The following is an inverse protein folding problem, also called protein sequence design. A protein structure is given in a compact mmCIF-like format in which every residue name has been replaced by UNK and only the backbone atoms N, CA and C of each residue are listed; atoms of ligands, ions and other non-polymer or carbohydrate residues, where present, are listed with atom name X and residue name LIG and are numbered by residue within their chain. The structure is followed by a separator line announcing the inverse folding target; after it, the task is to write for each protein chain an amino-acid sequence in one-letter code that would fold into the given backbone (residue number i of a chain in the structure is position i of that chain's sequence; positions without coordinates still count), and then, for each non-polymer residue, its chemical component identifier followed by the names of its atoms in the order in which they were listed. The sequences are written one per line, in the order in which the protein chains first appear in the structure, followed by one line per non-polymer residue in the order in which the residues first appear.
data_IF_626113546989
#
_entry.id   IF_626113546989
#
_cell.length_a   1.000
_cell.length_b   1.000
_cell.length_c   1.000
_cell.angle_alpha   90.00
_cell.angle_beta   90.00
_cell.angle_gamma   90.00
#
_symmetry.space_group_name_H-M   'P 1'
#
loop_
_entity.id
_entity.type
_entity.pdbx_description
1 polymer ?
#
# COMPACT_ATOMS: atom_id res chain seq x y z
N UNK A 1 -22.11 -19.35 -30.00
CA UNK A 1 -22.56 -18.98 -28.80
C UNK A 1 -21.68 -18.96 -27.62
N UNK A 2 -22.00 -17.43 -27.15
CA UNK A 2 -20.53 -17.30 -26.05
C UNK A 2 -20.66 -18.46 -24.86
N UNK A 3 -19.96 -18.72 -24.26
CA UNK A 3 -19.61 -19.77 -23.32
C UNK A 3 -19.40 -19.24 -21.72
N UNK A 4 -19.55 -17.58 -22.04
CA UNK A 4 -19.90 -16.79 -20.54
C UNK A 4 -21.35 -15.76 -20.88
N UNK A 5 -21.98 -16.07 -20.13
CA UNK A 5 -23.11 -15.23 -20.39
C UNK A 5 -22.64 -13.71 -18.97
N UNK A 6 -23.84 -12.13 -19.53
CA UNK A 6 -23.03 -11.24 -18.47
C UNK A 6 -23.27 -11.27 -17.47
N UNK A 7 -24.54 -12.38 -16.51
CA UNK A 7 -24.96 -12.15 -15.27
C UNK A 7 -23.09 -13.20 -14.74
N UNK A 8 -22.42 -13.55 -15.05
CA UNK A 8 -21.25 -14.18 -14.64
C UNK A 8 -20.47 -13.85 -14.82
N UNK A 9 -20.28 -12.53 -15.79
CA UNK A 9 -19.37 -11.53 -15.42
C UNK A 9 -19.45 -10.44 -14.98
N UNK A 10 -20.23 -9.83 -14.28
CA UNK A 10 -20.82 -9.44 -13.65
C UNK A 10 -20.66 -9.43 -12.21
N UNK A 11 -20.67 -11.10 -12.16
CA UNK A 11 -20.82 -11.79 -10.33
C UNK A 11 -19.08 -12.33 -10.10
N UNK A 12 -18.30 -11.92 -11.67
CA UNK A 12 -16.42 -11.64 -11.40
C UNK A 12 -15.99 -10.39 -11.03
N UNK A 13 -16.79 -9.57 -11.40
CA UNK A 13 -16.41 -8.12 -11.32
C UNK A 13 -16.75 -7.81 -9.68
N UNK A 14 -18.32 -7.95 -9.48
CA UNK A 14 -18.67 -8.15 -7.87
C UNK A 14 -17.65 -9.04 -6.98
N UNK A 15 -17.04 -9.84 -7.44
CA UNK A 15 -16.16 -10.79 -6.78
C UNK A 15 -14.79 -10.11 -6.42
N UNK A 16 -14.18 -9.15 -7.10
CA UNK A 16 -12.88 -8.75 -7.19
C UNK A 16 -13.26 -7.16 -6.37
N UNK A 17 -14.28 -6.84 -6.44
CA UNK A 17 -14.81 -5.46 -5.72
C UNK A 17 -14.93 -5.96 -4.09
N UNK A 18 -15.65 -6.79 -4.14
CA UNK A 18 -15.42 -7.43 -2.59
C UNK A 18 -14.22 -7.98 -2.06
N UNK A 19 -13.28 -8.21 -3.17
CA UNK A 19 -12.07 -8.47 -2.69
C UNK A 19 -10.87 -7.10 -1.82
N UNK A 20 -11.12 -6.40 -3.26
CA UNK A 20 -10.72 -4.66 -2.99
C UNK A 20 -11.08 -4.18 -1.78
N UNK A 21 -12.25 -4.69 -1.07
CA UNK A 21 -12.81 -3.75 -0.17
C UNK A 21 -12.62 -4.99 0.87
N UNK A 22 -12.30 -5.85 1.19
CA UNK A 22 -11.85 -6.66 1.72
C UNK A 22 -10.13 -5.97 2.61
N UNK A 23 -9.45 -6.19 1.44
CA UNK A 23 -7.90 -6.16 1.48
C UNK A 23 -6.97 -5.33 2.72
N UNK A 24 -7.86 -4.25 3.33
CA UNK A 24 -7.24 -3.86 4.29
C UNK A 24 -7.35 -4.45 5.51
N UNK A 25 -8.36 -5.56 5.68
CA UNK A 25 -8.47 -6.05 7.23
C UNK A 25 -8.51 -7.61 6.97
N UNK A 26 -8.99 -7.77 5.77
CA UNK A 26 -8.49 -9.23 5.61
C UNK A 26 -7.49 -10.29 5.54
N UNK A 27 -7.29 -11.49 6.30
CA UNK A 27 -6.09 -11.81 6.69
C UNK A 27 -5.17 -12.22 5.06
N UNK A 28 -4.10 -12.14 4.99
CA UNK A 28 -3.29 -11.95 3.84
C UNK A 28 -3.68 -13.54 2.89
N UNK A 29 -2.87 -14.43 3.65
CA UNK A 29 -3.25 -15.72 3.13
C UNK A 29 -4.46 -15.97 2.58
N UNK A 30 -5.63 -15.71 3.31
CA UNK A 30 -7.24 -16.09 3.08
C UNK A 30 -7.09 -15.01 1.74
N UNK A 31 -6.67 -14.04 1.47
CA UNK A 31 -6.96 -12.98 0.10
C UNK A 31 -5.74 -13.82 -0.95
N UNK A 32 -4.85 -13.98 -0.80
CA UNK A 32 -4.10 -14.67 -1.39
C UNK A 32 -4.83 -15.89 -1.95
N UNK A 33 -5.06 -16.80 -1.76
CA UNK A 33 -5.93 -18.00 -2.08
C UNK A 33 -7.04 -17.22 -2.68
N UNK A 34 -7.80 -16.52 -2.14
CA UNK A 34 -8.94 -16.15 -2.68
C UNK A 34 -8.98 -15.43 -4.42
N UNK A 35 -7.71 -14.46 -4.49
CA UNK A 35 -7.23 -13.96 -5.81
C UNK A 35 -6.68 -14.98 -6.63
N UNK A 36 -6.21 -16.30 -6.25
CA UNK A 36 -5.37 -17.15 -7.40
C UNK A 36 -6.35 -17.87 -7.83
N UNK A 37 -7.30 -18.44 -6.85
CA UNK A 37 -8.71 -18.84 -7.38
C UNK A 37 -9.40 -17.82 -8.24
N UNK A 38 -9.63 -16.85 -8.10
CA UNK A 38 -10.30 -16.15 -9.28
C UNK A 38 -9.46 -15.68 -10.27
N UNK A 39 -8.52 -15.72 -10.18
CA UNK A 39 -7.15 -15.67 -11.52
C UNK A 39 -7.39 -16.83 -12.37
N UNK A 40 -7.64 -18.33 -11.50
CA UNK A 40 -7.66 -19.25 -12.55
C UNK A 40 -8.91 -19.56 -13.05
N UNK A 41 -9.94 -19.00 -12.51
CA UNK A 41 -11.17 -19.10 -13.09
C UNK A 41 -11.22 -18.57 -14.45
N UNK A 42 -10.98 -16.94 -14.36
CA UNK A 42 -10.57 -16.02 -15.20
C UNK A 42 -10.21 -16.25 -16.18
N UNK A 43 -8.90 -16.72 -15.80
CA UNK A 43 -7.75 -17.81 -17.16
C UNK A 43 -8.96 -18.88 -17.60
N UNK A 44 -9.32 -19.83 -17.15
CA UNK A 44 -10.26 -20.91 -17.95
C UNK A 44 -11.13 -20.53 -18.65
N UNK A 45 -12.59 -18.99 -17.95
CA UNK A 45 -12.77 -18.68 -19.05
C UNK A 45 -12.32 -18.11 -19.90
N UNK A 46 -11.04 -17.52 -20.24
CA UNK A 46 -10.56 -17.33 -21.45
C UNK A 46 -10.31 -18.23 -22.67
N UNK A 47 -10.26 -19.31 -22.09
CA UNK A 47 -10.11 -20.19 -22.96
C UNK A 47 -11.14 -20.34 -23.70
N UNK A 48 -12.36 -19.75 -23.49
CA UNK A 48 -13.81 -20.32 -24.19
C UNK A 48 -13.86 -19.76 -25.22
N UNK A 49 -14.95 -19.85 -25.60
CA UNK A 49 -15.37 -19.28 -26.53
C UNK A 49 -16.70 -17.97 -26.44
N UNK A 50 -15.78 -16.59 -27.16
CA UNK A 50 -16.35 -14.96 -26.58
C UNK A 50 -17.06 -14.37 -27.58
N UNK A 51 -17.32 -13.17 -27.04
CA UNK A 51 -17.23 -11.81 -28.20
C UNK A 51 -16.27 -11.12 -27.59
N UNK A 52 -15.78 -10.21 -28.90
CA UNK A 52 -14.37 -9.00 -28.42
C UNK A 52 -14.67 -8.78 -27.13
N UNK A 53 -15.93 -7.93 -27.20
CA UNK A 53 -16.41 -7.41 -25.62
C UNK A 53 -16.16 -8.13 -24.60
N UNK A 54 -16.69 -9.18 -24.60
CA UNK A 54 -16.73 -10.10 -23.28
C UNK A 54 -15.09 -10.53 -22.74
N UNK A 55 -14.17 -10.43 -24.05
CA UNK A 55 -13.13 -11.31 -24.07
C UNK A 55 -11.80 -9.45 -23.22
N UNK A 56 -12.43 -8.57 -23.77
CA UNK A 56 -11.58 -7.48 -23.23
C UNK A 56 -12.26 -7.09 -21.58
N UNK A 57 -13.27 -7.69 -21.32
CA UNK A 57 -14.19 -7.13 -20.42
C UNK A 57 -13.31 -8.08 -19.10
N UNK A 58 -13.05 -9.79 -19.29
CA UNK A 58 -12.45 -10.50 -18.80
C UNK A 58 -10.87 -10.22 -18.81
N UNK A 59 -10.38 -9.60 -19.71
CA UNK A 59 -8.92 -9.26 -19.50
C UNK A 59 -8.71 -7.59 -18.15
N UNK A 60 -9.55 -7.00 -18.26
CA UNK A 60 -9.87 -6.13 -17.90
C UNK A 60 -10.14 -6.98 -16.16
N UNK A 61 -10.85 -8.08 -15.52
CA UNK A 61 -11.09 -8.78 -14.70
C UNK A 61 -9.80 -9.12 -13.85
N UNK A 62 -8.96 -10.10 -14.99
CA UNK A 62 -7.70 -10.38 -14.99
C UNK A 62 -6.80 -9.60 -14.29
N UNK A 63 -6.81 -8.18 -14.99
CA UNK A 63 -5.95 -7.01 -14.73
C UNK A 63 -5.59 -6.86 -13.27
N UNK A 64 -7.23 -6.54 -12.59
CA UNK A 64 -7.43 -6.24 -11.32
C UNK A 64 -7.10 -7.31 -10.03
N UNK A 65 -6.88 -8.26 -10.46
CA UNK A 65 -6.93 -9.58 -9.44
C UNK A 65 -5.42 -9.84 -10.06
N UNK A 66 -5.05 -9.09 -11.19
CA UNK A 66 -3.28 -9.66 -10.68
C UNK A 66 -2.96 -8.22 -9.83
N UNK A 67 -3.46 -7.07 -10.05
CA UNK A 67 -3.02 -5.75 -9.35
C UNK A 67 -2.94 -6.00 -7.49
N UNK A 68 -4.03 -6.83 -7.07
CA UNK A 68 -4.45 -7.41 -5.99
C UNK A 68 -3.65 -8.73 -5.16
N UNK A 69 -3.64 -9.33 -6.65
CA UNK A 69 -2.41 -10.55 -5.84
C UNK A 69 -1.04 -10.07 -5.81
N UNK A 70 -0.67 -9.05 -6.55
CA UNK A 70 0.67 -8.45 -6.39
C UNK A 70 0.81 -7.74 -5.06
N UNK A 71 -0.65 -7.10 -4.59
CA UNK A 71 -0.42 -6.43 -3.42
C UNK A 71 -0.43 -7.19 -2.24
N UNK A 72 -1.02 -8.38 -2.10
CA UNK A 72 -1.31 -9.40 -1.29
C UNK A 72 0.53 -9.63 -1.09
N UNK A 73 1.28 -10.62 -2.06
CA UNK A 73 2.19 -11.40 -2.45
C UNK A 73 3.30 -10.29 -1.55
N UNK A 74 3.04 -8.86 -1.85
CA UNK A 74 4.06 -7.89 -1.48
C UNK A 74 4.26 -8.13 -0.02
N UNK A 75 2.74 -7.83 0.71
CA UNK A 75 2.57 -7.76 2.08
C UNK A 75 3.26 -9.03 3.00
N UNK A 76 3.70 -10.03 2.07
CA UNK A 76 3.59 -11.68 2.54
C UNK A 76 5.34 -11.35 2.52
N UNK A 77 5.82 -10.13 1.93
CA UNK A 77 7.21 -10.68 1.45
C UNK A 77 7.32 -11.01 0.07
N UNK A 78 6.81 -11.66 -0.80
CA UNK A 78 6.87 -12.50 -2.11
C UNK A 78 7.23 -11.72 -3.00
N UNK A 79 8.28 -11.11 -2.78
CA UNK A 79 8.90 -9.78 -3.55
C UNK A 79 8.67 -10.59 -5.27
N UNK A 80 9.52 -11.16 -5.55
CA UNK A 80 9.69 -12.20 -7.05
C UNK A 80 8.35 -12.48 -7.43
N UNK A 81 7.27 -13.31 -6.70
CA UNK A 81 6.05 -13.35 -7.41
C UNK A 81 5.16 -12.21 -7.12
N UNK A 82 5.34 -10.82 -6.69
CA UNK A 82 5.05 -9.70 -6.56
C UNK A 82 5.30 -8.77 -7.57
N UNK A 83 6.25 -9.34 -8.35
CA UNK A 83 6.63 -8.36 -8.89
C UNK A 83 6.41 -8.83 -10.54
N UNK A 84 5.84 -10.53 -10.72
CA UNK A 84 5.77 -11.13 -11.90
C UNK A 84 4.54 -10.85 -11.94
N UNK A 85 3.20 -10.81 -10.99
CA UNK A 85 2.11 -10.71 -11.07
C UNK A 85 1.63 -9.11 -11.42
N UNK A 86 2.68 -8.08 -10.63
CA UNK A 86 2.30 -6.91 -11.36
C UNK A 86 2.42 -6.21 -12.72
N UNK A 87 3.77 -6.71 -13.17
CA UNK A 87 3.93 -6.83 -14.82
C UNK A 87 3.15 -8.04 -15.59
N UNK A 88 2.01 -8.50 -15.33
CA UNK A 88 1.14 -9.03 -15.50
C UNK A 88 -0.30 -8.06 -15.59
N UNK A 89 -0.64 -8.04 -14.50
CA UNK A 89 -1.30 -6.53 -14.84
C UNK A 89 -1.30 -5.41 -15.94
N UNK A 90 0.25 -4.78 -15.62
CA UNK A 90 0.87 -4.33 -16.75
C UNK A 90 0.20 -4.32 -18.31
N UNK A 91 0.72 -5.38 -18.65
CA UNK A 91 0.72 -6.31 -20.06
C UNK A 91 -0.53 -6.49 -20.03
N UNK A 92 -1.72 -6.73 -19.41
CA UNK A 92 -2.87 -6.70 -19.31
C UNK A 92 -3.64 -5.37 -19.61
N UNK A 93 -3.50 -4.12 -19.20
CA UNK A 93 -3.59 -2.98 -18.95
C UNK A 93 -3.14 -2.67 -20.53
N UNK A 94 -2.74 -2.96 -20.99
CA UNK A 94 -1.53 -2.14 -22.13
C UNK A 94 -2.39 -3.31 -22.81
N UNK A 95 -2.70 -4.46 -23.34
CA UNK A 95 -3.60 -5.38 -24.05
C UNK A 95 -5.02 -5.00 -24.34
N UNK A 96 -5.50 -4.71 -22.97
CA UNK A 96 -7.16 -4.14 -22.86
C UNK A 96 -7.45 -2.82 -23.03
N UNK A 97 -6.19 -1.64 -23.28
CA UNK A 97 -6.42 -0.53 -23.47
C UNK A 97 -7.30 0.01 -21.95
N UNK A 98 -6.33 -0.35 -20.65
CA UNK A 98 -7.56 0.05 -19.57
C UNK A 98 -6.14 1.21 -18.78
N UNK A 99 -6.29 2.26 -18.85
CA UNK A 99 -5.02 3.26 -18.09
C UNK A 99 -5.22 3.13 -16.87
N UNK A 100 -6.13 2.76 -16.19
CA UNK A 100 -6.29 2.96 -14.78
C UNK A 100 -5.52 1.61 -14.21
N UNK A 101 -5.82 0.26 -14.68
CA UNK A 101 -4.79 -0.72 -14.16
C UNK A 101 -3.66 -0.79 -14.54
N UNK A 102 -3.18 -0.40 -15.46
CA UNK A 102 -1.66 0.63 -15.41
C UNK A 102 -1.05 1.67 -15.04
N UNK A 103 -2.05 2.17 -14.55
CA UNK A 103 -1.62 3.54 -13.19
C UNK A 103 -1.23 2.73 -11.95
N UNK A 104 -2.12 1.75 -11.71
CA UNK A 104 -2.21 1.23 -10.00
C UNK A 104 -0.89 0.22 -10.34
N UNK A 105 -0.72 -0.26 -11.64
CA UNK A 105 0.66 -1.08 -12.02
C UNK A 105 2.06 -0.15 -11.39
N UNK A 106 1.91 0.58 -12.05
CA UNK A 106 3.07 1.75 -11.79
C UNK A 106 2.94 1.82 -10.36
N UNK A 107 2.03 2.53 -9.73
CA UNK A 107 1.73 2.96 -8.49
C UNK A 107 2.51 2.08 -7.42
N UNK A 108 2.18 0.36 -7.76
CA UNK A 108 2.73 -0.66 -6.96
C UNK A 108 4.05 -0.68 -7.68
N UNK A 109 4.56 -0.60 -8.52
CA UNK A 109 5.81 -0.15 -8.31
C UNK A 109 6.59 0.89 -7.62
N UNK A 110 5.94 1.83 -7.79
CA UNK A 110 6.51 2.86 -6.98
C UNK A 110 6.79 3.04 -5.66
N UNK A 111 5.70 2.36 -4.78
CA UNK A 111 5.52 1.29 -3.85
C UNK A 111 6.94 0.26 -3.08
N UNK A 112 7.12 -0.40 -4.61
CA UNK A 112 7.81 -1.67 -4.17
C UNK A 112 9.42 -1.11 -4.22
N UNK A 113 9.40 0.12 -5.00
CA UNK A 113 10.71 0.96 -4.97
C UNK A 113 11.05 1.93 -3.97
N UNK A 114 10.11 2.38 -3.16
CA UNK A 114 10.01 3.20 -1.95
C UNK A 114 10.32 2.13 -0.56
N UNK A 115 9.76 1.04 -0.54
CA UNK A 115 10.38 0.19 0.26
C UNK A 115 11.58 -0.93 0.25
N UNK A 116 12.26 -0.63 -1.18
CA UNK A 116 13.89 -0.98 -0.93
C UNK A 116 14.58 0.09 -1.11
N UNK A 117 14.05 1.37 -0.55
CA UNK A 117 15.02 2.54 -0.73
C UNK A 117 15.41 2.64 -2.22
N UNK A 118 14.78 2.54 -3.21
CA UNK A 118 14.98 3.13 -4.98
C UNK A 118 14.25 4.02 -4.95
N UNK A 119 15.21 5.46 -4.29
CA UNK A 119 14.08 6.59 -4.77
C UNK A 119 13.56 7.29 -5.87
N UNK A 120 15.07 6.64 -6.62
CA UNK A 120 14.96 7.49 -8.34
C UNK A 120 13.95 6.04 -8.75
N UNK A 121 14.25 5.41 -9.01
CA UNK A 121 12.99 3.82 -9.66
C UNK A 121 11.50 4.67 -9.00
N UNK A 122 11.19 4.75 -7.90
CA UNK A 122 9.95 5.05 -7.40
C UNK A 122 9.57 6.92 -8.48
N UNK A 123 10.46 7.74 -8.45
CA UNK A 123 10.09 8.99 -9.29
C UNK A 123 9.66 8.63 -10.51
N UNK A 124 10.69 7.60 -10.94
CA UNK A 124 11.12 7.17 -12.75
C UNK A 124 9.12 6.74 -12.86
N UNK A 125 8.36 5.79 -11.71
CA UNK A 125 7.61 4.96 -11.87
C UNK A 125 6.00 5.75 -11.67
N UNK A 126 6.57 6.81 -10.69
CA UNK A 126 5.44 8.12 -10.43
C UNK A 126 5.17 8.71 -11.80
N UNK A 127 6.15 8.84 -12.79
CA UNK A 127 6.01 9.11 -13.70
C UNK A 127 5.30 8.83 -14.99
N UNK A 128 5.40 7.53 -14.76
CA UNK A 128 5.11 6.22 -16.00
C UNK A 128 3.51 6.10 -15.28
N UNK A 129 3.11 5.91 -14.35
CA UNK A 129 1.97 6.25 -13.89
C UNK A 129 0.98 7.42 -14.30
N UNK A 130 1.29 8.80 -13.92
CA UNK A 130 0.69 9.54 -14.31
C UNK A 130 0.34 9.69 -16.05
N UNK A 131 1.47 9.24 -16.43
CA UNK A 131 1.59 8.93 -17.72
C UNK A 131 0.21 7.95 -18.48
N UNK A 132 0.14 7.01 -17.44
CA UNK A 132 -1.12 5.99 -18.13
C UNK A 132 -2.61 6.46 -17.58
N UNK A 133 -2.46 7.23 -16.83
CA UNK A 133 -3.78 7.42 -16.21
C UNK A 133 -4.15 9.09 -15.34
N UNK A 134 -4.48 9.91 -15.47
CA UNK A 134 -4.98 11.08 -14.91
C UNK A 134 -6.14 11.21 -14.11
N UNK A 135 -7.18 10.43 -14.69
CA UNK A 135 -8.51 10.63 -14.50
C UNK A 135 -8.88 10.16 -12.82
N UNK A 136 -8.36 9.01 -12.63
CA UNK A 136 -8.45 8.14 -11.33
C UNK A 136 -8.00 8.30 -10.05
N UNK A 137 -8.23 8.14 -9.00
CA UNK A 137 -7.52 8.30 -7.75
C UNK A 137 -6.60 8.00 -7.61
N UNK A 138 -5.76 7.16 -8.30
CA UNK A 138 -4.29 6.50 -8.58
C UNK A 138 -3.73 7.51 -8.81
N UNK A 139 -3.63 8.66 -9.55
CA UNK A 139 -3.02 9.69 -9.58
C UNK A 139 -2.93 10.81 -7.91
N UNK A 140 -3.96 10.65 -7.06
CA UNK A 140 -3.55 11.07 -5.74
C UNK A 140 -2.61 10.48 -4.86
N UNK A 141 -2.67 8.97 -5.52
CA UNK A 141 -1.57 8.18 -4.38
C UNK A 141 -0.15 8.57 -5.19
N UNK A 142 -0.01 8.42 -6.43
CA UNK A 142 1.25 9.01 -6.63
C UNK A 142 2.38 9.72 -6.68
N UNK A 143 1.01 10.70 -6.28
CA UNK A 143 1.39 12.59 -5.17
C UNK A 143 2.43 12.03 -4.22
N UNK A 144 1.08 11.45 -3.35
CA UNK A 144 1.69 10.94 -1.81
C UNK A 144 2.86 9.99 -1.94
N UNK A 145 3.31 9.03 -2.91
CA UNK A 145 4.19 8.61 -3.08
C UNK A 145 5.47 9.79 -3.11
N UNK A 146 5.37 9.96 -4.26
CA UNK A 146 6.17 11.65 -5.10
C UNK A 146 7.01 12.46 -3.87
N UNK A 147 5.72 12.75 -2.76
CA UNK A 147 5.90 13.29 -1.73
C UNK A 147 6.95 12.38 -0.76
N UNK A 148 6.68 11.33 -0.29
CA UNK A 148 7.27 10.37 0.77
C UNK A 148 8.94 10.05 0.34
N UNK A 149 8.79 9.92 -1.01
CA UNK A 149 10.28 9.72 -1.61
C UNK A 149 10.84 10.97 -1.24
N UNK A 150 10.80 12.09 -1.73
CA UNK A 150 11.58 13.50 -1.58
C UNK A 150 11.47 13.86 -0.30
N UNK A 151 10.66 13.42 0.67
CA UNK A 151 11.10 13.35 1.81
C UNK A 151 12.08 13.01 2.42
N UNK A 152 11.97 11.51 2.02
CA UNK A 152 13.81 10.54 2.23
C UNK A 152 14.72 11.11 1.39
N UNK A 153 14.77 11.91 0.58
CA UNK A 153 15.96 12.85 -0.02
C UNK A 153 16.22 13.66 0.70
N UNK A 154 15.21 14.49 1.13
CA UNK A 154 15.51 15.82 2.08
C UNK A 154 15.01 17.12 1.22
N UNK A 155 14.33 16.60 -0.13
CA UNK A 155 14.04 18.30 -1.13
C UNK A 155 12.54 18.25 0.13
N UNK A 156 12.34 19.00 1.09
CA UNK A 156 11.57 19.72 1.97
C UNK A 156 10.39 20.27 0.31
N UNK A 157 10.91 20.75 -0.30
CA UNK A 157 10.33 21.81 -1.17
C UNK A 157 9.07 21.06 -2.69
N UNK A 158 9.60 19.89 -2.73
CA UNK A 158 9.29 18.65 -3.36
C UNK A 158 8.49 17.83 -2.73
N UNK A 159 8.49 17.69 -1.54
CA UNK A 159 7.41 17.56 -0.80
C UNK A 159 5.98 18.25 -0.43
N UNK A 160 6.57 19.82 -0.17
CA UNK A 160 5.33 20.23 0.13
C UNK A 160 4.60 20.37 -2.05
N UNK A 161 5.34 20.55 -2.79
CA UNK A 161 4.47 20.97 -4.18
C UNK A 161 3.66 19.54 -4.33
N UNK A 162 4.63 18.22 -3.79
CA UNK A 162 3.59 17.15 -4.16
C UNK A 162 2.27 16.83 -3.78
N UNK A 163 2.31 17.43 -2.29
CA UNK A 163 1.22 17.53 -1.01
C UNK A 163 -0.11 18.15 -1.93
N UNK A 164 0.88 19.30 -1.98
CA UNK A 164 -0.66 20.71 -2.74
C UNK A 164 -1.11 19.75 -3.93
N UNK A 165 -0.28 19.69 -4.52
CA UNK A 165 -0.93 18.94 -6.04
C UNK A 165 -1.69 17.42 -6.01
N UNK A 166 -1.46 16.43 -4.90
CA UNK A 166 -2.35 15.40 -4.52
C UNK A 166 -3.89 16.22 -3.87
N UNK A 167 -3.54 16.95 -2.60
CA UNK A 167 -4.65 17.42 -2.40
C UNK A 167 -5.56 18.15 -3.47
N UNK A 168 -4.97 19.10 -4.48
CA UNK A 168 -5.86 19.99 -5.36
C UNK A 168 -6.32 18.90 -6.30
N UNK A 169 -5.98 17.42 -6.89
CA UNK A 169 -6.50 16.77 -7.43
C UNK A 169 -7.21 16.26 -6.51
N UNK A 170 -7.64 15.14 -5.27
CA UNK A 170 -8.19 14.75 -4.52
C UNK A 170 -9.36 15.59 -4.22
N UNK A 171 -9.48 16.90 -4.36
CA UNK A 171 -10.51 18.10 -3.99
C UNK A 171 -11.27 17.88 -5.19
N UNK A 172 -10.92 17.57 -6.58
CA UNK A 172 -11.90 17.52 -8.06
C UNK A 172 -12.82 16.16 -7.64
N UNK A 173 -12.22 15.13 -7.23
CA UNK A 173 -12.83 13.65 -7.44
C UNK A 173 -14.41 13.51 -6.66
N UNK A 174 -15.27 12.73 -7.14
CA UNK A 174 -16.18 12.15 -6.48
C UNK A 174 -15.87 11.96 -4.94
N UNK A 175 -16.50 12.17 -4.34
CA UNK A 175 -16.86 10.97 -3.06
C UNK A 175 -17.06 9.72 -3.35
N UNK A 176 -16.15 8.74 -2.71
CA UNK A 176 -16.64 7.46 -3.27
C UNK A 176 -17.74 6.47 -2.39
N UNK A 177 -18.36 6.21 -2.90
CA UNK A 177 -19.19 5.08 -1.69
C UNK A 177 -18.49 3.87 -1.28
N UNK A 178 -17.66 3.41 -1.94
CA UNK A 178 -16.80 2.30 -1.04
C UNK A 178 -15.53 3.08 -0.69
N UNK A 179 -15.11 3.88 0.14
CA UNK A 179 -14.14 4.46 0.65
C UNK A 179 -12.63 3.30 1.05
N UNK A 180 -13.60 2.65 1.47
CA UNK A 180 -12.51 1.45 2.22
C UNK A 180 -11.89 0.92 0.93
N UNK A 181 -12.10 0.93 -0.15
CA UNK A 181 -11.67 -0.14 -1.21
C UNK A 181 -10.14 0.27 -1.35
N UNK A 182 -9.40 -0.58 -1.91
CA UNK A 182 -8.03 -0.23 -2.07
C UNK A 182 -7.61 0.05 -3.02
N UNK A 183 -8.47 0.27 -4.52
CA UNK A 183 -7.87 0.97 -5.35
C UNK A 183 -8.39 2.23 -5.65
N UNK A 184 -8.88 2.67 -4.32
CA UNK A 184 -9.93 4.40 -3.98
C UNK A 184 -9.26 5.20 -3.48
N UNK A 185 -8.66 6.04 -3.68
CA UNK A 185 -8.12 7.32 -2.39
C UNK A 185 -9.19 8.37 -2.35
N UNK A 186 -9.43 8.41 -1.09
CA UNK A 186 -10.69 9.10 -0.27
C UNK A 186 -9.80 10.18 0.39
N UNK A 187 -10.54 11.23 0.80
CA UNK A 187 -10.01 12.12 1.49
C UNK A 187 -9.70 11.94 2.52
N UNK A 188 -10.23 10.85 3.36
CA UNK A 188 -9.98 10.32 4.99
C UNK A 188 -8.11 9.63 5.19
N UNK A 189 -8.02 8.90 4.07
CA UNK A 189 -6.65 8.25 3.85
C UNK A 189 -5.82 9.70 3.40
N UNK A 190 -5.94 11.01 3.53
CA UNK A 190 -4.76 11.38 2.98
C UNK A 190 -4.24 12.03 4.03
N UNK A 191 -4.86 12.19 5.06
CA UNK A 191 -3.82 12.09 6.56
C UNK A 191 -3.25 11.07 6.54
N UNK A 192 -2.84 9.77 6.41
CA UNK A 192 -1.71 8.92 6.11
C UNK A 192 -0.61 9.30 5.44
N UNK A 193 -0.82 9.85 4.26
CA UNK A 193 0.48 10.07 3.39
C UNK A 193 0.83 11.19 4.15
N UNK A 194 0.22 12.82 4.34
CA UNK A 194 0.51 13.79 5.11
C UNK A 194 1.09 13.17 7.03
N UNK A 195 1.11 12.48 7.03
CA UNK A 195 1.96 11.58 8.69
C UNK A 195 3.62 11.52 8.44
N UNK A 196 3.20 10.74 7.43
CA UNK A 196 4.69 10.18 6.81
C UNK A 196 5.76 11.13 6.34
N UNK A 197 4.62 12.46 5.70
CA UNK A 197 5.40 13.44 4.90
C UNK A 197 5.93 14.44 6.10
N UNK A 198 5.25 14.67 7.04
CA UNK A 198 5.41 16.01 7.68
C UNK A 198 6.49 15.18 8.65
N UNK A 199 6.62 13.66 9.14
CA UNK A 199 7.37 13.53 10.09
C UNK A 199 9.08 12.90 9.65
N UNK A 200 8.81 12.90 8.16
CA UNK A 200 10.21 12.97 7.83
C UNK A 200 10.68 14.34 7.45
N UNK A 201 9.79 15.17 7.12
CA UNK A 201 10.59 17.20 7.47
C UNK A 201 10.78 17.13 9.36
N UNK A 202 10.71 16.35 10.13
CA UNK A 202 10.59 16.60 11.49
C UNK A 202 9.99 17.63 11.83
N UNK A 203 8.24 17.61 11.56
CA UNK A 203 7.39 18.23 11.66
C UNK A 203 6.74 17.47 12.64
N UNK A 204 7.27 17.28 13.53
CA UNK A 204 6.82 16.05 14.74
C UNK A 204 5.17 16.13 15.48
N UNK A 205 4.96 17.78 15.25
CA UNK A 205 3.88 18.02 15.73
C UNK A 205 2.57 17.80 14.92
N UNK A 206 2.68 18.20 13.17
CA UNK A 206 1.76 17.74 12.37
C UNK A 206 1.34 16.56 12.10
N UNK A 207 2.57 15.69 12.26
CA UNK A 207 2.72 14.08 11.63
C UNK A 207 1.89 13.47 13.02
N UNK A 208 1.86 13.74 14.26
CA UNK A 208 1.22 13.54 15.59
C UNK A 208 -0.08 13.45 15.00
N UNK A 209 -0.67 15.27 14.48
CA UNK A 209 -1.80 15.06 14.68
C UNK A 209 -2.86 14.48 13.58
N UNK A 210 -1.93 14.09 12.23
CA UNK A 210 -1.96 12.70 11.59
C UNK A 210 -2.56 11.88 11.66
N UNK A 211 -1.31 11.41 12.16
CA UNK A 211 -1.25 10.20 12.55
C UNK A 211 -2.50 9.44 13.40
N UNK A 212 -2.74 10.42 14.83
CA UNK A 212 -3.73 10.40 15.77
C UNK A 212 -5.25 10.37 14.60
N UNK A 213 -5.74 11.13 14.23
CA UNK A 213 -6.42 10.80 12.62
C UNK A 213 -6.55 10.02 12.42
N UNK A 214 -5.92 9.30 11.36
CA UNK A 214 -5.32 8.20 11.13
C UNK A 214 -5.53 6.89 11.78
N UNK A 215 -5.22 6.21 13.14
CA UNK A 215 -5.70 5.93 14.30
C UNK A 215 -7.23 5.97 14.27
N UNK A 216 -7.77 6.77 14.48
CA UNK A 216 -9.17 7.50 15.19
C UNK A 216 -9.91 6.54 13.57
N UNK A 217 -9.69 6.74 12.70
CA UNK A 217 -10.44 6.58 10.80
C UNK A 217 -10.14 5.10 10.84
N UNK A 218 -8.83 4.36 11.70
CA UNK A 218 -8.96 2.86 10.91
C UNK A 218 -9.63 1.95 12.42
N UNK A 219 -10.39 2.53 13.66
CA UNK A 219 -10.65 1.92 14.84
C UNK A 219 -12.34 1.93 14.66
N UNK A 220 -12.88 1.14 14.48
CA UNK A 220 -14.26 0.90 14.34
C UNK A 220 -14.96 1.20 15.88
N UNK A 221 -16.07 1.90 15.68
CA UNK A 221 -17.06 2.32 17.41
C UNK A 221 -16.44 1.09 18.53
N UNK A 222 -16.41 -0.83 17.80
CA UNK A 222 -16.23 -1.49 19.13
C UNK A 222 -14.64 -1.14 19.73
N UNK A 223 -14.01 -0.84 19.00
CA UNK A 223 -12.54 -0.85 18.91
C UNK A 223 -11.91 -2.06 18.13
N UNK A 224 -12.45 -2.51 17.06
CA UNK A 224 -12.23 -3.10 16.24
C UNK A 224 -11.23 -2.38 15.41
N UNK A 225 -10.00 -3.04 14.94
CA UNK A 225 -9.23 -2.25 13.98
C UNK A 225 -9.49 -2.60 12.21
N UNK A 226 -10.28 -1.56 11.68
CA UNK A 226 -11.12 -1.69 10.32
C UNK A 226 -9.67 -1.36 8.96
N UNK A 227 -8.67 -0.64 9.73
CA UNK A 227 -7.23 -0.94 8.96
C UNK A 227 -5.87 -0.88 9.47
N UNK A 228 -5.96 -2.53 9.62
CA UNK A 228 -4.75 -2.41 10.65
C UNK A 228 -3.18 -2.09 10.45
N UNK A 229 -2.88 -2.92 9.21
CA UNK A 229 -1.80 -1.57 8.53
C UNK A 229 -1.98 -0.21 8.47
N UNK A 230 -2.60 0.54 8.35
CA UNK A 230 -2.71 1.92 8.61
C UNK A 230 -2.10 2.27 9.86
N UNK A 231 -2.70 1.88 10.87
CA UNK A 231 -3.15 1.97 12.18
C UNK A 231 -1.46 1.67 12.90
N UNK A 232 -1.21 0.64 12.38
CA UNK A 232 0.29 0.52 12.60
C UNK A 232 1.69 1.24 11.98
N UNK A 233 1.54 1.75 11.04
CA UNK A 233 2.17 2.68 10.55
C UNK A 233 2.24 4.01 11.17
N UNK A 234 1.24 4.41 11.18
CA UNK A 234 0.66 5.60 12.14
C UNK A 234 1.00 5.54 13.72
N UNK A 235 0.69 4.45 14.25
CA UNK A 235 1.92 4.39 15.75
C UNK A 235 3.18 4.38 15.60
N UNK A 236 4.04 3.92 14.55
CA UNK A 236 5.16 3.98 14.35
C UNK A 236 5.78 5.47 14.25
N UNK A 237 4.59 5.98 13.47
CA UNK A 237 4.54 7.57 13.42
C UNK A 237 4.93 8.59 14.62
N UNK A 238 3.59 8.38 15.37
CA UNK A 238 3.99 8.61 17.06
C UNK A 238 4.88 8.13 17.56
N UNK A 239 5.87 6.57 17.52
CA UNK A 239 6.86 6.48 18.13
C UNK A 239 8.10 7.24 17.87
N UNK A 240 7.99 7.99 16.41
CA UNK A 240 9.08 8.66 15.94
C UNK A 240 8.72 10.12 16.65
N UNK A 241 8.16 10.56 16.71
CA UNK A 241 7.42 12.00 17.44
C UNK A 241 8.02 11.99 19.10
N UNK A 242 7.56 10.78 19.77
CA UNK A 242 7.71 10.40 21.14
C UNK A 242 9.67 10.43 21.05
N UNK A 243 10.02 9.51 20.01
CA UNK A 243 11.18 9.29 20.62
C UNK A 243 12.09 10.72 19.94
N UNK A 244 11.93 11.55 19.57
CA UNK A 244 12.43 12.96 19.17
C UNK A 244 11.97 13.67 20.11
N UNK A 245 11.16 13.82 20.97
CA UNK A 245 10.75 14.58 22.15
C UNK A 245 10.98 14.50 23.52
N UNK A 246 11.80 12.80 24.01
CA UNK A 246 12.38 12.41 25.10
C UNK A 246 11.71 11.18 25.38
N UNK A 247 10.51 10.94 25.14
CA UNK A 247 9.25 9.56 25.64
C UNK A 247 10.04 8.62 25.40
N UNK A 248 10.89 7.54 25.42
CA UNK A 248 11.54 6.60 24.83
C UNK A 248 10.46 5.54 25.30
N UNK A 249 9.75 5.19 26.34
CA UNK A 249 8.99 4.64 26.90
C UNK A 249 7.48 4.47 25.92
N UNK A 250 7.27 5.62 25.52
CA UNK A 250 5.77 5.51 24.81
C UNK A 250 6.34 5.17 23.52
N UNK A 251 8.23 5.79 22.96
CA UNK A 251 8.11 5.36 21.61
C UNK A 251 8.24 3.92 21.09
N UNK A 252 9.08 3.44 22.15
CA UNK A 252 9.48 1.71 22.62
C UNK A 252 7.47 0.78 22.22
N UNK A 253 6.97 1.54 23.60
CA UNK A 253 5.42 1.47 23.50
C UNK A 253 4.44 0.66 22.26
N UNK A 254 4.77 2.15 21.45
CA UNK A 254 3.78 2.35 20.21
C UNK A 254 4.47 1.52 19.01
N UNK A 255 6.19 1.24 18.85
CA UNK A 255 6.82 0.47 17.94
C UNK A 255 6.01 -1.06 18.25
N UNK A 256 6.32 -1.48 19.56
CA UNK A 256 5.98 -2.66 19.79
C UNK A 256 4.57 -3.18 19.09
N UNK A 257 3.62 -2.12 19.75
CA UNK A 257 2.44 -2.88 19.97
C UNK A 257 2.25 -2.71 17.94
N UNK A 258 2.86 -1.53 17.28
CA UNK A 258 2.41 -1.73 16.04
C UNK A 258 3.45 -3.03 15.00
N UNK A 259 4.30 -3.50 15.55
CA UNK A 259 4.88 -4.71 15.19
C UNK A 259 4.04 -6.07 15.86
N UNK A 260 3.10 -6.09 16.67
CA UNK A 260 2.83 -6.81 17.06
C UNK A 260 0.92 -7.12 15.94
N UNK A 261 1.08 -6.42 15.27
CA UNK A 261 -0.17 -6.08 14.44
C UNK A 261 -0.47 -7.48 13.30
N UNK A 262 -1.35 -8.56 13.34
CA UNK A 262 -1.77 -9.85 12.41
C UNK A 262 -1.63 -9.14 10.91
N UNK A 263 -2.35 -8.29 10.55
CA UNK A 263 -2.22 -8.32 9.40
C UNK A 263 -1.78 -6.74 8.87
N UNK A 264 -0.38 -7.40 8.63
CA UNK A 264 0.57 -5.87 7.58
C UNK A 264 0.97 -6.28 6.21
N UNK A 265 1.48 -4.93 6.12
CA UNK A 265 2.66 -5.58 4.92
C UNK A 265 4.10 -5.15 5.91
N UNK A 266 4.62 -6.38 5.16
CA UNK A 266 5.88 -6.33 5.80
C UNK A 266 7.05 -5.66 5.52
N UNK A 267 7.18 -5.26 3.89
CA UNK A 267 8.37 -4.09 3.65
C UNK A 267 7.34 -2.67 4.43
N UNK A 268 6.76 -2.49 3.87
CA UNK A 268 6.17 -1.11 4.48
C UNK A 268 6.33 -0.92 5.93
N UNK A 269 5.71 -2.13 6.90
CA UNK A 269 6.17 -1.97 8.36
C UNK A 269 7.09 -1.82 8.85
N UNK A 270 8.45 -2.40 7.72
CA UNK A 270 9.86 -2.73 8.01
C UNK A 270 10.48 -1.45 7.75
N UNK A 271 9.95 -0.58 6.62
CA UNK A 271 10.88 0.74 5.85
C UNK A 271 10.29 1.31 7.53
N UNK A 272 9.26 2.01 8.14
CA UNK A 272 8.82 2.85 9.20
C UNK A 272 9.49 2.36 10.19
N UNK A 273 9.44 1.43 10.79
CA UNK A 273 10.26 0.36 12.10
C UNK A 273 11.61 0.16 11.77
N UNK A 274 12.48 0.70 10.80
CA UNK A 274 14.05 0.72 10.97
C UNK A 274 14.23 2.24 10.96
N UNK A 275 13.25 3.60 10.40
CA UNK A 275 13.11 4.40 10.97
C UNK A 275 13.20 4.73 12.24
N UNK A 276 12.27 4.18 12.99
CA UNK A 276 12.06 4.44 14.59
C UNK A 276 13.26 3.84 15.24
N UNK A 277 13.54 2.43 15.20
CA UNK A 277 14.71 1.75 15.29
C UNK A 277 16.24 3.44 15.43
N UNK A 278 16.51 3.62 13.96
CA UNK A 278 17.50 4.19 13.71
C UNK A 278 17.09 6.20 14.87
N UNK A 279 16.07 6.51 15.03
CA UNK A 279 15.98 7.12 15.56
C UNK A 279 16.08 7.19 17.07
N UNK A 280 15.62 5.92 18.04
CA UNK A 280 16.14 5.05 19.02
C UNK A 280 18.15 5.01 19.22
N UNK A 281 18.24 4.34 18.32
CA UNK A 281 19.47 4.32 18.52
C UNK A 281 20.47 5.15 18.64
N UNK A 282 20.57 5.92 17.55
CA UNK A 282 20.67 7.78 17.36
C UNK A 282 20.75 8.47 18.92
N UNK A 283 19.58 8.43 19.32
CA UNK A 283 19.34 9.29 20.85
C UNK A 283 19.73 8.52 21.99
N UNK A 284 19.35 7.29 22.17
CA UNK A 284 19.72 6.41 23.07
C UNK A 284 20.27 5.06 23.06
N UNK A 285 21.57 5.62 22.36
CA UNK A 285 22.23 4.12 22.73
C UNK A 285 22.98 3.12 23.30
N UNK A 286 22.80 3.79 24.99
CA UNK A 286 22.59 3.09 26.22
C UNK A 286 21.71 2.41 26.83
N UNK A 287 20.17 2.56 26.56
CA UNK A 287 19.24 2.17 26.60
C UNK A 287 18.87 0.54 26.55
N UNK A 288 18.24 0.27 27.23
CA UNK A 288 18.20 -1.66 27.21
C UNK A 288 16.93 -1.60 25.86
N UNK A 289 15.81 -0.37 26.43
CA UNK A 289 14.61 -0.74 25.63
C UNK A 289 15.13 -0.33 23.73
N UNK A 290 15.77 0.36 24.06
CA UNK A 290 16.44 0.60 22.58
C UNK A 290 17.26 -0.32 21.98
N UNK A 291 17.84 -1.29 22.53
CA UNK A 291 18.15 -2.26 21.91
C UNK A 291 17.53 -3.56 22.25
N UNK A 292 16.37 -3.75 23.01
CA UNK A 292 15.61 -4.52 22.42
C UNK A 292 14.46 -4.51 21.49
N UNK A 293 14.34 -3.39 21.29
CA UNK A 293 13.18 -2.74 19.89
C UNK A 293 13.88 -3.44 18.71
N UNK A 294 15.33 -2.64 19.11
CA UNK A 294 16.42 -3.26 17.72
C UNK A 294 16.48 -4.69 16.98
N UNK A 295 16.50 -5.42 18.39
CA UNK A 295 16.46 -6.92 18.10
C UNK A 295 14.80 -7.31 17.58
N UNK A 296 14.45 -6.95 18.11
CA UNK A 296 12.59 -6.95 17.40
C UNK A 296 12.74 -7.16 15.90
N UNK A 297 13.17 -5.62 15.56
CA UNK A 297 13.30 -5.74 14.15
C UNK A 297 13.99 -6.20 13.18
N UNK A 298 15.21 -7.08 13.57
CA UNK A 298 15.86 -7.77 13.26
C UNK A 298 15.42 -8.98 13.44
N UNK A 299 15.08 -9.42 14.65
CA UNK A 299 14.05 -10.98 14.44
C UNK A 299 12.83 -10.91 13.12
N UNK A 300 11.85 -9.93 12.98
CA UNK A 300 11.01 -9.31 11.94
C UNK A 300 11.71 -9.94 10.70
N UNK A 301 13.12 -8.90 10.37
CA UNK A 301 13.76 -8.99 9.44
C UNK A 301 14.25 -10.46 8.46
N UNK A 302 15.07 -11.14 10.15
CA UNK A 302 15.14 -12.37 9.28
C UNK A 302 14.22 -12.93 8.86
N UNK A 303 13.30 -13.08 9.63
CA UNK A 303 11.94 -13.81 9.62
C UNK A 303 11.69 -14.06 7.95
N UNK A 304 11.43 -12.40 7.24
CA UNK A 304 10.89 -12.10 6.19
C UNK A 304 11.97 -12.89 4.98
N UNK A 305 12.91 -13.42 5.44
CA UNK A 305 14.27 -14.04 4.08
C UNK A 305 14.29 -15.63 4.12
N UNK A 306 12.97 -15.48 4.66
CA UNK A 306 12.90 -16.98 4.39
C UNK A 306 13.10 -17.67 2.27
N UNK A 307 13.29 -18.79 2.09
CA UNK A 307 13.80 -18.72 0.83
C UNK A 307 12.76 -18.71 -0.17
N UNK A 308 12.46 -18.03 -1.26
CA UNK A 308 11.42 -17.66 -2.44
C UNK A 308 11.59 -19.27 -3.14
N UNK A 309 10.61 -19.53 -3.80
CA UNK A 309 10.40 -20.68 -4.23
C UNK A 309 11.64 -21.73 -5.36
N UNK A 310 11.75 -22.98 -5.38
CA UNK A 310 12.36 -23.75 -5.68
C UNK A 310 11.73 -23.95 -7.69
N UNK A 311 11.16 -23.31 -8.14
CA UNK A 311 10.67 -23.16 -8.82
C UNK A 311 10.03 -21.90 -10.34
#
# INVERSE_FOLDING_TARGET
MSNINSAALESIEQGIDQLARAYPYADADYLHDRTRNGLQYVTKQLEGRMTLRQHRELLVDAGWLFLLNACVQYDRGQREAANLSKAAALRIGDEAGHGEIKAWAWEIEAWFALTQSRWTDMLDAVEAGHSADQSHSVGVQLYAHKARAAARMGDARLVRDSLDAGRARLDRLPRPDHPEHHFIIDPDKWDFYEMDAYRLLGDDERAAVHARSVIRISTGPDGTEISPMRAAEARLTLGVAAARTGDIEEAVGLGTTALAADRRSLPSLLLVANELDRELRSRYPRETASRDFHERVLTITRGATAPELPF
#
